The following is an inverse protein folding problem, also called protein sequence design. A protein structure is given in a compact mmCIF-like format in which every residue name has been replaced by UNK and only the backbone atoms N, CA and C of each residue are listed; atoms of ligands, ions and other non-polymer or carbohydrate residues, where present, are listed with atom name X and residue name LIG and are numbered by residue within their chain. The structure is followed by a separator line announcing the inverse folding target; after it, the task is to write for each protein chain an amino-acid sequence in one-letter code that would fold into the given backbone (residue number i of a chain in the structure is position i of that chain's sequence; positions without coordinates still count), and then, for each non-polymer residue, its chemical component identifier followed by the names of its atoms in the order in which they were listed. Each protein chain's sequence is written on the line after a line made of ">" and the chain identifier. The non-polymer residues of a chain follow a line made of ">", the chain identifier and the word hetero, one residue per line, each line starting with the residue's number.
data_IF_792718766616
#
_entry.id   IF_792718766616
#
_cell.length_a   1.000
_cell.length_b   1.000
_cell.length_c   1.000
_cell.angle_alpha   90.00
_cell.angle_beta   90.00
_cell.angle_gamma   90.00
#
_symmetry.space_group_name_H-M   'P 1'
#
loop_
_entity.id
_entity.type
_entity.pdbx_description
1 polymer ?
#
# COMPACT_ATOMS: atom_id res chain seq x y z
N UNK A 1 24.41 24.51 -7.23
CA UNK A 1 23.33 24.04 -7.87
C UNK A 1 22.41 23.82 -6.37
N UNK A 2 21.87 24.24 -6.45
CA UNK A 2 20.68 24.51 -5.00
C UNK A 2 19.09 24.19 -5.95
N UNK A 3 18.61 23.20 -5.53
CA UNK A 3 17.21 22.09 -5.70
C UNK A 3 16.55 22.83 -5.75
N UNK A 4 16.06 24.36 -5.27
CA UNK A 4 15.30 24.69 -5.32
C UNK A 4 14.74 25.98 -6.52
N UNK A 5 15.95 26.27 -7.10
CA UNK A 5 15.57 26.97 -8.03
C UNK A 5 14.65 26.49 -9.41
N UNK A 6 15.32 25.01 -10.05
CA UNK A 6 14.52 24.49 -10.72
C UNK A 6 13.40 24.26 -10.76
N UNK A 7 12.48 23.85 -10.05
CA UNK A 7 11.19 23.57 -9.79
C UNK A 7 10.64 24.94 -10.26
N UNK A 8 10.05 26.01 -9.79
CA UNK A 8 10.20 27.04 -10.29
C UNK A 8 9.88 27.48 -11.31
N UNK A 9 11.09 27.61 -12.30
CA UNK A 9 11.31 27.95 -13.36
C UNK A 9 10.58 27.00 -14.12
N UNK A 10 10.64 25.65 -13.84
CA UNK A 10 10.26 24.52 -14.94
C UNK A 10 8.13 24.63 -14.38
N UNK A 11 7.57 25.03 -13.92
CA UNK A 11 6.70 25.53 -13.45
C UNK A 11 5.76 26.72 -13.95
N UNK A 12 6.94 28.07 -14.40
CA UNK A 12 6.63 28.73 -15.02
C UNK A 12 6.58 28.98 -16.39
N UNK A 13 7.26 28.29 -16.74
CA UNK A 13 7.48 27.87 -18.40
C UNK A 13 6.10 26.78 -18.69
N UNK A 14 5.21 25.96 -17.87
CA UNK A 14 4.41 25.81 -18.31
C UNK A 14 2.75 26.47 -18.92
N UNK A 15 2.05 25.95 -19.80
CA UNK A 15 0.41 26.79 -19.61
C UNK A 15 -0.44 27.36 -18.33
N UNK A 16 -1.29 27.86 -18.92
CA UNK A 16 -1.63 28.15 -17.33
C UNK A 16 -2.83 27.33 -16.29
N UNK A 17 -3.32 26.33 -17.59
CA UNK A 17 -4.21 25.13 -17.24
C UNK A 17 -3.03 24.21 -16.07
N UNK A 18 -1.60 23.82 -17.00
CA UNK A 18 -1.08 23.42 -15.93
C UNK A 18 -0.22 23.41 -15.02
N UNK A 19 -0.08 24.87 -14.42
CA UNK A 19 0.41 25.28 -13.75
C UNK A 19 -0.69 25.25 -12.24
N UNK A 20 -2.34 25.35 -12.89
CA UNK A 20 -3.28 25.32 -11.92
C UNK A 20 -3.48 23.86 -11.30
N UNK A 21 -3.14 22.65 -12.31
CA UNK A 21 -3.15 21.45 -12.04
C UNK A 21 -2.57 20.89 -11.04
N UNK A 22 -1.14 21.56 -11.02
CA UNK A 22 0.21 21.62 -10.35
C UNK A 22 -0.07 21.88 -9.10
N UNK A 23 -1.20 23.09 -8.56
CA UNK A 23 -1.54 24.33 -7.92
C UNK A 23 -2.31 23.44 -6.69
N UNK A 24 -3.05 22.47 -7.40
CA UNK A 24 -4.45 21.29 -6.95
C UNK A 24 -3.30 20.60 -6.35
N UNK A 25 -2.50 19.66 -6.88
CA UNK A 25 -2.38 18.56 -6.95
C UNK A 25 -1.20 18.49 -5.51
N UNK A 26 -0.46 20.35 -5.27
CA UNK A 26 0.35 20.26 -4.23
C UNK A 26 -0.35 20.58 -3.01
N UNK A 27 -2.10 20.87 -2.92
CA UNK A 27 -2.51 21.39 -2.24
C UNK A 27 -3.46 19.79 -1.45
N UNK A 28 -3.73 19.32 -2.23
CA UNK A 28 -4.20 17.51 -2.54
C UNK A 28 -2.86 16.72 -1.70
N UNK A 29 -1.66 17.13 -1.84
CA UNK A 29 -0.48 16.47 -0.91
C UNK A 29 -0.52 17.06 0.32
N UNK A 30 -0.42 18.50 0.90
CA UNK A 30 -0.25 19.19 1.56
C UNK A 30 -1.70 18.31 2.56
N UNK A 31 -2.97 18.28 2.27
CA UNK A 31 -3.68 18.01 2.75
C UNK A 31 -3.77 16.58 3.42
N UNK A 32 -3.01 15.46 2.58
CA UNK A 32 -3.02 14.45 2.25
C UNK A 32 -1.91 13.77 3.75
N UNK A 33 -0.96 14.94 3.61
CA UNK A 33 0.19 14.88 5.04
C UNK A 33 -0.47 15.08 5.99
N UNK A 34 -1.47 16.10 6.26
CA UNK A 34 -1.74 15.94 7.79
C UNK A 34 -2.69 15.00 8.01
N UNK A 35 -2.70 13.71 6.78
CA UNK A 35 -3.62 12.93 7.75
C UNK A 35 -2.11 11.60 8.43
N UNK A 36 -1.79 11.72 9.50
CA UNK A 36 -1.73 10.58 10.44
C UNK A 36 -2.83 9.79 10.49
N UNK A 37 -2.51 8.85 9.44
CA UNK A 37 -3.66 7.69 8.98
C UNK A 37 -3.35 7.18 10.04
N UNK A 38 -4.51 7.36 11.01
CA UNK A 38 -4.44 6.93 12.17
C UNK A 38 -4.30 4.53 11.88
N UNK A 39 -3.57 4.66 12.80
CA UNK A 39 -2.99 2.76 12.51
C UNK A 39 -4.67 2.13 12.30
N UNK A 40 -4.89 1.42 11.08
CA UNK A 40 -5.74 0.41 11.22
C UNK A 40 -6.51 -0.71 12.75
N UNK A 41 -7.02 -0.07 12.97
CA UNK A 41 -7.91 -1.28 14.08
C UNK A 41 -7.02 -2.33 13.38
N UNK A 42 -6.64 -3.30 14.65
CA UNK A 42 -6.12 -4.78 14.51
C UNK A 42 -7.28 -5.41 13.84
N UNK A 43 -7.47 -6.24 12.79
CA UNK A 43 -8.43 -6.97 12.09
C UNK A 43 -8.72 -8.14 13.18
N UNK A 44 -7.64 -8.98 14.33
CA UNK A 44 -8.50 -9.58 15.15
C UNK A 44 -9.65 -9.71 15.19
N UNK A 45 -10.19 -8.42 15.85
CA UNK A 45 -11.52 -8.05 16.19
C UNK A 45 -12.75 -8.26 15.70
N UNK A 46 -12.19 -8.41 14.56
CA UNK A 46 -13.19 -8.75 13.41
C UNK A 46 -13.59 -10.52 13.34
N UNK A 47 -12.46 -10.98 13.94
CA UNK A 47 -12.61 -12.91 13.68
C UNK A 47 -13.00 -13.53 14.76
N UNK A 48 -12.58 -12.44 16.19
CA UNK A 48 -12.85 -12.98 17.28
C UNK A 48 -13.58 -14.10 17.44
N UNK A 49 -14.79 -13.58 16.87
CA UNK A 49 -16.15 -14.85 16.90
C UNK A 49 -16.39 -16.13 16.02
N UNK A 50 -15.55 -16.44 15.24
CA UNK A 50 -15.34 -17.03 14.46
C UNK A 50 -15.22 -18.85 14.61
N UNK A 51 -14.85 -18.40 16.07
CA UNK A 51 -14.18 -19.62 17.08
C UNK A 51 -13.24 -20.72 16.04
N UNK A 52 -12.13 -20.27 15.38
CA UNK A 52 -11.36 -20.85 14.48
C UNK A 52 -10.21 -21.21 15.39
N UNK A 53 -10.22 -23.04 16.26
CA UNK A 53 -9.22 -23.04 16.77
C UNK A 53 -8.22 -24.09 15.65
N UNK A 54 -6.96 -23.28 15.19
CA UNK A 54 -6.36 -23.77 14.18
C UNK A 54 -4.49 -24.27 14.48
N UNK A 55 -5.31 -25.21 14.95
CA UNK A 55 -3.49 -26.23 15.24
C UNK A 55 -2.58 -26.55 13.92
N UNK A 56 -1.65 -26.96 14.34
CA UNK A 56 -0.26 -26.89 13.68
C UNK A 56 -0.34 -28.37 12.90
N UNK A 57 -1.20 -29.30 13.32
CA UNK A 57 -1.44 -30.30 12.50
C UNK A 57 -2.42 -29.59 11.27
N UNK A 58 -3.61 -28.96 11.84
CA UNK A 58 -4.27 -28.67 10.00
C UNK A 58 -3.82 -27.86 9.56
N UNK A 59 -2.66 -26.81 9.95
CA UNK A 59 -1.43 -25.89 8.98
C UNK A 59 -0.70 -27.13 8.10
N UNK A 60 -0.41 -27.85 8.77
CA UNK A 60 0.57 -29.16 7.75
C UNK A 60 0.02 -30.32 7.09
N UNK A 61 -1.13 -30.13 7.48
CA UNK A 61 -1.99 -31.22 7.08
C UNK A 61 -2.50 -30.24 5.41
N UNK A 62 -3.30 -28.99 5.50
CA UNK A 62 -3.41 -28.17 4.37
C UNK A 62 -2.06 -27.83 3.52
N UNK A 63 -1.26 -27.67 3.83
CA UNK A 63 -0.11 -28.05 3.36
C UNK A 63 0.61 -28.48 2.07
N UNK A 64 0.26 -29.88 2.99
CA UNK A 64 0.67 -31.37 2.39
C UNK A 64 -0.14 -31.97 1.27
N UNK A 65 -1.76 -31.38 1.31
CA UNK A 65 -2.51 -31.34 0.88
C UNK A 65 -2.21 -30.55 -0.86
N UNK A 66 -2.27 -29.20 -0.25
CA UNK A 66 -2.17 -28.26 -1.41
C UNK A 66 -0.63 -28.45 -2.59
N UNK A 67 0.64 -29.18 -1.95
CA UNK A 67 1.66 -29.53 -2.48
C UNK A 67 1.55 -30.68 -2.80
N UNK A 68 0.70 -31.38 -2.52
CA UNK A 68 0.44 -32.92 -2.91
C UNK A 68 0.46 -32.82 -4.89
N UNK A 69 -0.16 -32.00 -5.42
CA UNK A 69 -0.08 -32.25 -6.93
C UNK A 69 1.14 -31.03 -7.35
N UNK A 70 1.94 -30.58 -6.70
CA UNK A 70 3.11 -29.44 -7.07
C UNK A 70 4.82 -30.35 -7.82
N UNK A 71 4.51 -30.52 -9.24
CA UNK A 71 5.18 -30.71 -10.06
C UNK A 71 7.07 -30.44 -8.72
N UNK A 72 7.58 -31.90 -8.77
CA UNK A 72 8.90 -31.60 -8.27
C UNK A 72 9.46 -31.95 -9.39
N UNK A 73 10.31 -31.26 -9.46
CA UNK A 73 11.48 -31.64 -10.65
C UNK A 73 12.22 -32.53 -10.21
N UNK A 74 11.78 -34.10 -10.60
CA UNK A 74 12.31 -35.14 -10.57
C UNK A 74 13.00 -35.22 -12.05
N UNK A 75 13.82 -34.53 -12.12
CA UNK A 75 14.59 -34.97 -13.41
C UNK A 75 15.95 -36.13 -13.22
#
# INVERSE_FOLDING_TARGET
>A
MNTEETPIDLIRALPAEKQEEILVHAQSLLASNAGNKAPRKSGRGLWADLGIDLTAEDIEGARREMLKNFPRDDF
#
